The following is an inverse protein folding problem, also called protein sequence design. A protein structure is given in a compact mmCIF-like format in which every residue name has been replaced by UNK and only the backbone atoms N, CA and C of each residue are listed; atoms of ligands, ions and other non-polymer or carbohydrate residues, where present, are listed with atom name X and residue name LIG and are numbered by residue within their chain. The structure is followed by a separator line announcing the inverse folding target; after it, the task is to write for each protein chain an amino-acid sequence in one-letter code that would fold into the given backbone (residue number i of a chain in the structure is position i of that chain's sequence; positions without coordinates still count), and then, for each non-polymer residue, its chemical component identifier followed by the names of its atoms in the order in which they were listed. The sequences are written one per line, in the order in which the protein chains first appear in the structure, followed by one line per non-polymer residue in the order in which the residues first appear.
data_IF_742396967507
#
_entry.id   IF_742396967507
#
_cell.length_a   1.000
_cell.length_b   1.000
_cell.length_c   1.000
_cell.angle_alpha   90.00
_cell.angle_beta   90.00
_cell.angle_gamma   90.00
#
_symmetry.space_group_name_H-M   'P 1'
#
loop_
_entity.id
_entity.type
_entity.pdbx_description
1 polymer ?
#
# COMPACT_ATOMS: atom_id res chain seq x y z
N UNK A 1 -59.38 -36.06 -15.03
CA UNK A 1 -58.64 -35.30 -14.18
C UNK A 1 -56.88 -34.57 -14.14
N UNK A 2 -56.94 -33.10 -14.94
CA UNK A 2 -55.55 -33.42 -15.92
C UNK A 2 -54.19 -32.96 -14.30
N UNK A 3 -53.37 -33.38 -14.43
CA UNK A 3 -52.32 -33.57 -13.20
C UNK A 3 -51.28 -32.53 -13.53
N UNK A 4 -50.68 -31.89 -12.80
CA UNK A 4 -50.10 -30.67 -13.54
C UNK A 4 -48.88 -30.78 -11.55
N UNK A 5 -47.68 -31.40 -11.66
CA UNK A 5 -46.92 -31.09 -10.74
C UNK A 5 -45.89 -30.05 -11.22
N UNK A 6 -46.28 -29.33 -10.54
CA UNK A 6 -45.10 -28.04 -10.44
C UNK A 6 -43.16 -28.04 -10.39
N UNK A 7 -42.40 -28.66 -10.74
CA UNK A 7 -40.99 -28.65 -10.62
C UNK A 7 -40.98 -27.24 -10.10
N UNK A 8 -40.31 -26.65 -8.87
CA UNK A 8 -39.71 -25.20 -8.69
C UNK A 8 -38.22 -25.58 -8.62
N UNK A 9 -37.54 -25.75 -9.59
CA UNK A 9 -36.04 -25.44 -9.50
C UNK A 9 -35.21 -24.63 -8.30
N UNK A 10 -34.97 -24.71 -7.02
CA UNK A 10 -34.29 -24.00 -6.66
C UNK A 10 -32.68 -23.36 -7.49
N UNK A 11 -32.94 -21.86 -7.87
CA UNK A 11 -31.73 -21.39 -8.01
C UNK A 11 -31.88 -19.91 -8.25
N UNK A 12 -31.30 -19.28 -6.83
CA UNK A 12 -30.74 -18.10 -6.40
C UNK A 12 -29.53 -18.14 -6.02
N UNK A 13 -28.01 -18.29 -7.22
CA UNK A 13 -27.03 -18.06 -6.87
C UNK A 13 -26.72 -17.25 -5.89
N UNK A 14 -26.07 -16.90 -4.84
CA UNK A 14 -25.95 -16.27 -3.76
C UNK A 14 -25.24 -15.39 -4.91
N UNK A 15 -25.33 -14.20 -5.24
CA UNK A 15 -24.90 -12.77 -5.39
C UNK A 15 -23.96 -12.75 -4.68
N UNK A 16 -22.16 -13.04 -5.15
CA UNK A 16 -21.39 -12.73 -4.31
C UNK A 16 -21.16 -11.09 -4.98
N UNK A 17 -21.72 -10.75 -3.41
CA UNK A 17 -21.37 -8.81 -3.44
C UNK A 17 -20.20 -8.33 -4.45
N UNK A 18 -20.36 -8.07 -5.36
CA UNK A 18 -18.77 -8.18 -6.19
C UNK A 18 -18.17 -6.71 -6.28
N UNK A 19 -18.26 -5.58 -5.35
CA UNK A 19 -18.11 -4.68 -4.68
C UNK A 19 -17.48 -4.53 -3.35
N UNK A 20 -17.18 -5.72 -2.71
CA UNK A 20 -16.30 -6.15 -1.86
C UNK A 20 -15.09 -7.55 -1.40
N UNK A 21 -14.21 -7.39 -0.94
CA UNK A 21 -13.53 -8.95 -1.13
C UNK A 21 -12.94 -8.68 -0.45
N UNK A 22 -11.96 -9.81 -0.11
CA UNK A 22 -10.79 -10.33 0.86
C UNK A 22 -10.24 -11.26 -0.04
N UNK A 23 -8.62 -10.72 0.09
CA UNK A 23 -7.98 -11.37 -0.56
C UNK A 23 -6.60 -11.65 0.84
N UNK A 24 -6.30 -12.73 0.59
CA UNK A 24 -4.63 -12.82 1.50
C UNK A 24 -4.49 -12.38 3.18
N UNK A 25 -6.38 -12.25 3.19
CA UNK A 25 -6.34 -11.71 5.13
C UNK A 25 -6.45 -9.97 4.76
N UNK A 26 -6.44 -9.41 3.60
CA UNK A 26 -6.91 -7.95 3.40
C UNK A 26 -7.85 -7.85 2.69
N UNK A 27 -8.83 -7.08 3.40
CA UNK A 27 -10.19 -6.52 2.96
C UNK A 27 -10.07 -5.02 2.38
N UNK A 28 -10.63 -5.29 1.19
CA UNK A 28 -11.36 -4.40 -0.11
C UNK A 28 -12.71 -4.14 -0.06
N UNK A 29 -12.60 -2.80 0.05
CA UNK A 29 -14.08 -2.06 -0.48
C UNK A 29 -13.83 -1.32 -1.86
N UNK A 30 -14.47 -2.46 -2.77
CA UNK A 30 -14.38 -1.68 -4.24
C UNK A 30 -15.48 -0.90 -4.53
N UNK A 31 -16.63 -0.94 -3.55
CA UNK A 31 -18.31 -0.63 -4.23
C UNK A 31 -18.24 0.88 -5.02
N UNK A 32 -17.55 1.95 -4.68
CA UNK A 32 -17.74 2.84 -5.88
C UNK A 32 -16.96 2.86 -6.66
N UNK A 33 -16.21 1.91 -7.19
CA UNK A 33 -15.64 1.39 -8.59
C UNK A 33 -16.38 -0.03 -9.22
N UNK A 34 -17.44 0.00 -8.87
CA UNK A 34 -18.58 -1.56 -9.14
C UNK A 34 -18.40 -1.56 -10.26
N UNK A 35 -19.42 -0.19 -10.94
CA UNK A 35 -19.50 0.32 -12.19
C UNK A 35 -18.66 0.41 -13.64
N UNK A 36 -17.36 0.34 -13.13
CA UNK A 36 -16.49 0.39 -14.15
C UNK A 36 -16.14 -0.69 -14.98
N UNK A 37 -15.70 -0.40 -16.20
CA UNK A 37 -16.32 -1.63 -17.34
C UNK A 37 -14.70 -2.25 -16.86
N UNK A 38 -13.76 -1.99 -16.92
CA UNK A 38 -12.36 -2.59 -16.24
C UNK A 38 -11.91 -2.61 -14.76
N UNK A 39 -13.09 -3.29 -14.21
CA UNK A 39 -13.17 -3.49 -13.17
C UNK A 39 -12.45 -4.67 -12.54
N UNK A 40 -12.51 -5.89 -13.39
CA UNK A 40 -11.68 -6.99 -13.42
C UNK A 40 -10.21 -6.78 -13.36
N UNK A 41 -9.80 -6.01 -14.36
CA UNK A 41 -8.44 -5.58 -14.16
C UNK A 41 -7.91 -5.04 -13.06
N UNK A 42 -8.50 -3.88 -12.86
CA UNK A 42 -8.38 -3.05 -11.42
C UNK A 42 -8.31 -4.16 -10.07
N UNK A 43 -9.11 -5.03 -10.06
CA UNK A 43 -9.35 -6.01 -9.10
C UNK A 43 -7.94 -7.18 -9.25
N UNK A 44 -7.40 -7.13 -10.15
CA UNK A 44 -6.34 -8.32 -10.45
C UNK A 44 -4.94 -7.34 -10.42
N UNK A 45 -5.00 -5.97 -10.32
CA UNK A 45 -4.08 -5.40 -10.51
C UNK A 45 -4.02 -4.69 -8.69
N UNK A 46 -4.75 -5.18 -7.91
CA UNK A 46 -5.29 -4.68 -6.88
C UNK A 46 -4.92 -5.49 -5.82
N UNK A 47 -5.05 -6.92 -6.43
CA UNK A 47 -4.14 -8.67 -6.00
C UNK A 47 -3.47 -8.81 -6.27
N UNK A 48 -2.50 -8.29 -7.09
CA UNK A 48 -1.02 -8.33 -7.36
C UNK A 48 -0.27 -7.29 -6.04
N UNK A 49 -1.04 -5.83 -5.52
CA UNK A 49 -0.52 -4.75 -4.78
C UNK A 49 -0.26 -5.28 -3.60
N UNK A 50 -1.75 -6.11 -3.11
CA UNK A 50 -1.75 -6.92 -1.70
C UNK A 50 -0.62 -8.08 -1.87
N UNK A 51 -0.34 -8.89 -2.89
CA UNK A 51 0.85 -9.77 -3.13
C UNK A 51 2.26 -9.02 -2.43
N UNK A 52 2.92 -7.48 -3.48
CA UNK A 52 3.31 -7.28 -2.66
C UNK A 52 3.51 -6.87 -1.16
N UNK A 53 2.07 -6.07 -0.45
CA UNK A 53 2.16 -6.17 0.65
C UNK A 53 2.71 -7.41 1.81
N UNK A 54 2.35 -8.39 1.23
CA UNK A 54 1.89 -9.90 1.88
C UNK A 54 3.63 -10.60 1.95
N UNK A 55 4.18 -10.31 0.86
CA UNK A 55 5.02 -11.37 0.48
C UNK A 55 6.41 -10.24 0.63
N UNK A 56 6.25 -8.58 1.37
CA UNK A 56 7.61 -7.80 1.36
C UNK A 56 8.33 -8.46 2.67
N UNK A 57 7.89 -9.73 3.32
CA UNK A 57 9.02 -10.37 4.43
C UNK A 57 8.96 -9.26 6.00
N UNK A 58 7.98 -8.20 5.76
CA UNK A 58 8.55 -7.43 7.65
C UNK A 58 7.11 -8.49 8.20
N UNK A 59 7.97 -7.89 9.81
CA UNK A 59 7.64 -8.59 10.88
C UNK A 59 6.36 -9.05 10.96
N UNK A 60 5.99 -10.06 11.60
CA UNK A 60 4.37 -10.14 12.11
C UNK A 60 3.96 -9.57 12.50
N UNK A 61 3.91 -8.55 13.28
CA UNK A 61 3.22 -7.62 13.90
C UNK A 61 3.24 -6.57 12.89
N UNK A 62 3.76 -5.99 11.93
CA UNK A 62 3.49 -5.04 11.09
C UNK A 62 2.59 -5.73 9.92
N UNK A 63 2.94 -7.22 9.64
CA UNK A 63 1.58 -7.58 8.94
C UNK A 63 0.41 -7.65 9.69
N UNK A 64 0.32 -8.08 11.06
CA UNK A 64 -1.41 -7.93 11.27
C UNK A 64 -1.79 -6.53 11.72
N UNK A 65 -1.19 -5.26 11.42
CA UNK A 65 -1.39 -3.97 11.35
C UNK A 65 -1.43 -3.71 9.69
N UNK A 66 -0.96 -4.33 9.12
CA UNK A 66 -1.12 -3.76 6.94
C UNK A 66 -2.53 -4.53 6.98
N UNK A 67 -2.79 -5.99 7.74
CA UNK A 67 -4.02 -6.70 7.27
C UNK A 67 -5.27 -6.11 8.02
N UNK A 68 -5.43 -5.30 9.11
CA UNK A 68 -5.90 -4.76 10.15
C UNK A 68 -6.74 -3.38 9.32
N UNK A 69 -6.15 -2.80 8.36
CA UNK A 69 -6.50 -1.39 7.54
C UNK A 69 -7.80 -1.88 6.82
N UNK A 70 -8.22 -1.15 6.83
CA UNK A 70 -9.21 -0.97 5.96
C UNK A 70 -8.84 -0.46 4.48
N UNK A 71 -9.23 -1.11 3.51
CA UNK A 71 -8.61 -0.75 1.91
C UNK A 71 -10.02 -0.23 1.02
N UNK A 72 -10.14 0.63 0.68
CA UNK A 72 -11.13 1.25 0.23
C UNK A 72 -10.36 1.60 -1.68
N UNK A 73 -11.43 0.84 -2.36
CA UNK A 73 -11.15 1.34 -3.87
C UNK A 73 -11.73 2.62 -4.58
N UNK A 74 -11.46 3.82 -4.99
CA UNK A 74 -12.28 4.78 -5.25
C UNK A 74 -12.28 5.16 -6.82
N UNK A 75 -13.15 5.76 -7.26
CA UNK A 75 -13.12 6.44 -8.81
C UNK A 75 -11.85 7.32 -8.87
N UNK A 76 -10.94 7.22 -9.03
CA UNK A 76 -9.61 8.29 -9.02
C UNK A 76 -9.78 9.27 -10.20
N UNK A 77 -8.57 10.22 -10.80
CA UNK A 77 -8.16 10.75 -11.91
C UNK A 77 -7.63 9.79 -13.29
N UNK A 78 -7.83 8.63 -12.25
CA UNK A 78 -6.57 7.53 -13.22
C UNK A 78 -5.70 7.42 -13.34
N UNK A 79 -4.88 8.16 -12.45
CA UNK A 79 -3.16 8.21 -12.45
C UNK A 79 -2.62 7.49 -11.40
N UNK A 80 -3.54 6.57 -10.81
CA UNK A 80 -3.00 4.70 -10.18
C UNK A 80 -2.61 5.07 -8.81
N UNK A 81 -2.72 6.13 -8.34
CA UNK A 81 -2.24 7.14 -6.66
C UNK A 81 -3.21 6.45 -5.42
N UNK A 82 -2.48 6.31 -4.28
CA UNK A 82 -3.57 6.57 -3.15
C UNK A 82 -3.27 7.07 -2.43
N UNK A 83 -3.93 7.44 -1.05
CA UNK A 83 -3.97 8.16 -0.07
C UNK A 83 -4.50 7.41 1.14
N UNK A 84 -3.45 8.35 2.06
CA UNK A 84 -3.82 7.87 3.70
C UNK A 84 -4.30 9.13 4.40
N UNK A 85 -5.31 9.65 5.17
CA UNK A 85 -5.61 9.94 5.84
C UNK A 85 -6.07 10.26 7.44
N UNK A 86 -5.51 10.59 8.27
CA UNK A 86 -5.34 10.44 9.89
C UNK A 86 -6.78 10.81 10.30
N UNK A 87 -7.87 11.06 8.80
CA UNK A 87 -9.23 11.14 9.22
C UNK A 87 -10.40 9.75 8.92
N UNK A 88 -9.28 8.99 8.43
CA UNK A 88 -10.25 7.97 7.50
C UNK A 88 -9.74 6.81 8.82
N UNK A 89 -10.56 5.90 8.57
CA UNK A 89 -10.22 4.59 9.72
C UNK A 89 -9.24 3.70 8.59
N UNK A 90 -8.82 3.83 7.06
CA UNK A 90 -7.81 3.60 6.22
C UNK A 90 -7.44 3.94 5.36
N UNK A 91 -6.92 2.99 4.13
CA UNK A 91 -5.96 3.76 3.10
C UNK A 91 -6.83 3.46 1.77
N UNK A 92 -7.26 4.85 1.06
CA UNK A 92 -7.94 4.67 -0.07
C UNK A 92 -6.89 4.27 -1.37
N UNK A 93 -7.31 3.55 -2.60
CA UNK A 93 -6.48 3.48 -3.48
C UNK A 93 -7.08 3.65 -4.94
N UNK A 94 -6.58 4.27 -5.95
CA UNK A 94 -7.16 4.47 -7.31
C UNK A 94 -7.77 2.98 -7.95
N UNK A 95 -8.80 3.72 -8.35
CA UNK A 95 -9.24 2.27 -9.27
C UNK A 95 -8.72 2.56 -10.71
N UNK A 96 -7.50 1.94 -10.79
CA UNK A 96 -7.04 2.07 -11.96
C UNK A 96 -5.63 0.91 -11.92
N UNK A 97 -5.43 0.15 -13.23
CA UNK A 97 -4.75 -0.82 -13.57
C UNK A 97 -2.85 0.11 -12.63
N UNK A 98 -2.12 -0.20 -11.95
CA UNK A 98 -0.95 0.12 -12.17
C UNK A 98 -0.01 -1.24 -12.50
N UNK A 99 0.88 -0.47 -12.92
CA UNK A 99 1.99 -1.15 -13.28
C UNK A 99 2.71 -1.99 -12.25
N UNK A 100 3.07 -3.26 -12.54
CA UNK A 100 3.33 -4.54 -11.43
C UNK A 100 4.42 -3.96 -10.51
N UNK A 101 5.36 -3.38 -10.65
CA UNK A 101 6.73 -3.07 -9.65
C UNK A 101 6.24 -1.71 -9.02
N UNK A 102 4.80 -1.28 -9.11
CA UNK A 102 4.70 0.19 -8.43
C UNK A 102 4.24 -0.30 -6.81
N UNK A 103 4.39 0.01 -5.48
CA UNK A 103 3.55 -0.65 -4.76
C UNK A 103 2.81 0.13 -4.11
N UNK A 104 1.72 0.46 -4.78
CA UNK A 104 0.88 1.75 -4.53
C UNK A 104 0.29 1.34 -2.55
N UNK A 105 -0.36 0.39 -2.67
CA UNK A 105 -0.59 -0.50 -1.68
C UNK A 105 0.30 -0.36 -0.34
N UNK A 106 1.34 -0.79 -0.58
CA UNK A 106 2.15 -0.63 0.66
C UNK A 106 2.60 0.35 1.23
N UNK A 107 2.46 1.89 -0.18
CA UNK A 107 3.09 3.15 0.27
C UNK A 107 2.21 3.58 1.25
N UNK A 108 0.66 3.44 1.03
CA UNK A 108 -0.67 4.09 1.40
C UNK A 108 -0.48 3.18 3.04
N UNK A 109 -0.15 1.77 3.50
CA UNK A 109 -0.10 1.66 4.33
C UNK A 109 1.00 1.62 5.31
N UNK A 110 2.01 2.50 5.16
CA UNK A 110 2.86 2.90 5.49
C UNK A 110 3.22 4.18 6.01
N UNK A 111 2.26 5.09 5.39
CA UNK A 111 1.83 6.60 6.12
C UNK A 111 0.63 5.53 7.18
N UNK A 112 -0.22 5.09 7.13
CA UNK A 112 -1.03 4.05 8.09
C UNK A 112 -0.25 4.12 9.31
N UNK A 113 1.06 3.23 8.91
CA UNK A 113 1.87 2.46 10.15
C UNK A 113 2.23 3.78 10.50
N UNK A 114 3.03 4.74 9.99
CA UNK A 114 3.40 6.06 10.00
C UNK A 114 2.92 6.99 11.76
N UNK A 115 1.37 6.78 11.49
CA UNK A 115 0.88 7.47 11.97
C UNK A 115 0.03 6.88 13.29
N UNK A 116 0.24 5.92 12.86
CA UNK A 116 -0.68 4.79 14.26
C UNK A 116 -0.08 3.93 14.63
N UNK A 117 1.43 3.57 14.49
CA UNK A 117 2.09 2.98 15.12
C UNK A 117 3.50 3.65 15.47
N UNK A 118 3.99 4.16 14.85
CA UNK A 118 5.48 4.97 15.35
C UNK A 118 5.43 5.87 16.12
N UNK A 119 6.18 5.99 17.53
CA UNK A 119 6.23 6.83 18.32
C UNK A 119 6.14 8.39 17.71
N UNK A 120 5.92 9.27 18.28
CA UNK A 120 5.63 10.60 17.57
C UNK A 120 4.54 10.48 16.59
N UNK A 121 3.83 9.67 15.96
CA UNK A 121 3.29 9.31 14.87
C UNK A 121 3.75 10.65 13.53
N UNK A 122 3.07 11.38 13.08
CA UNK A 122 4.25 12.56 11.81
C UNK A 122 5.40 13.05 12.37
N UNK A 123 5.36 13.20 13.67
CA UNK A 123 7.11 13.55 14.01
C UNK A 123 8.00 12.50 14.77
N UNK A 124 7.62 11.51 14.31
CA UNK A 124 8.30 10.49 14.68
C UNK A 124 10.43 11.23 15.01
N UNK A 125 10.98 11.15 15.84
CA UNK A 125 11.69 11.67 15.88
C UNK A 125 13.22 11.57 14.81
N UNK A 126 13.18 10.34 14.75
CA UNK A 126 13.94 9.44 14.10
C UNK A 126 14.05 9.92 12.76
N UNK A 127 12.69 9.95 12.31
CA UNK A 127 12.74 10.09 10.34
C UNK A 127 12.62 11.26 10.55
N UNK A 128 12.20 12.27 11.32
CA UNK A 128 12.63 13.65 11.18
C UNK A 128 13.92 13.99 11.00
N UNK A 129 15.04 13.41 11.78
CA UNK A 129 16.37 13.37 11.92
C UNK A 129 16.97 12.62 10.36
N UNK A 130 16.00 11.69 9.77
CA UNK A 130 17.19 11.34 9.01
C UNK A 130 16.62 11.75 7.64
N UNK A 131 15.10 12.48 7.75
CA UNK A 131 14.39 13.66 6.49
C UNK A 131 15.47 14.60 6.55
N UNK A 132 15.76 14.83 7.67
CA UNK A 132 16.67 16.92 7.77
C UNK A 132 17.68 16.34 7.21
N UNK A 133 18.77 14.89 7.29
CA UNK A 133 20.24 14.74 7.25
C UNK A 133 20.21 14.74 5.51
N UNK A 134 18.96 14.10 5.44
CA UNK A 134 18.81 13.92 3.76
C UNK A 134 19.02 15.16 2.88
N UNK A 135 17.94 16.28 3.52
CA UNK A 135 18.06 17.26 2.53
C UNK A 135 18.74 18.24 2.69
N UNK A 136 19.56 18.04 4.29
CA UNK A 136 20.65 19.15 4.38
C UNK A 136 22.09 18.84 3.51
N UNK A 137 22.28 17.69 3.53
CA UNK A 137 23.25 16.74 2.76
C UNK A 137 22.81 16.91 1.45
N UNK A 138 21.94 17.38 0.63
CA UNK A 138 21.52 17.12 -1.02
C UNK A 138 21.40 15.55 -1.34
N UNK A 139 21.29 14.91 -0.42
CA UNK A 139 21.11 13.32 -0.76
C UNK A 139 19.92 13.13 -2.08
N UNK A 140 19.12 13.81 -2.04
CA UNK A 140 18.37 13.46 -3.53
C UNK A 140 18.12 14.70 -3.91
N UNK A 141 17.54 15.21 -5.64
CA UNK A 141 16.99 16.32 -5.75
C UNK A 141 16.17 16.96 -5.07
N UNK A 142 16.06 18.11 -4.83
CA UNK A 142 15.50 19.17 -4.49
C UNK A 142 13.90 18.86 -4.43
N UNK A 143 13.51 18.60 -5.98
CA UNK A 143 12.00 18.75 -6.40
C UNK A 143 11.95 17.06 -5.85
N UNK A 144 12.42 16.17 -5.53
CA UNK A 144 12.14 15.03 -5.84
C UNK A 144 11.21 14.54 -4.69
N UNK A 145 10.62 13.78 -5.01
CA UNK A 145 8.82 13.18 -4.17
C UNK A 145 9.16 12.94 -3.08
N UNK A 146 10.46 12.08 -2.99
CA UNK A 146 10.83 11.28 -1.12
C UNK A 146 11.10 12.80 -0.28
N UNK A 147 11.43 13.95 -0.79
CA UNK A 147 12.00 15.15 0.12
C UNK A 147 10.66 15.82 -0.21
N UNK A 148 9.54 15.72 -0.20
CA UNK A 148 8.25 16.86 -0.57
C UNK A 148 8.27 16.81 0.78
N UNK A 149 8.19 15.56 1.86
CA UNK A 149 7.88 15.57 3.66
C UNK A 149 8.26 14.85 3.95
N UNK A 150 8.36 15.09 5.43
CA UNK A 150 8.84 13.26 6.30
C UNK A 150 7.93 11.87 6.39
N UNK A 151 6.40 12.61 5.78
CA UNK A 151 5.70 11.42 5.54
C UNK A 151 6.15 10.40 4.44
N UNK A 152 6.47 11.31 2.98
CA UNK A 152 6.71 10.63 1.97
C UNK A 152 8.05 10.23 2.30
N UNK A 153 8.44 10.77 2.64
CA UNK A 153 10.23 10.46 2.85
C UNK A 153 9.68 8.71 3.26
N UNK A 154 9.47 8.73 4.68
CA UNK A 154 9.29 7.37 5.03
C UNK A 154 8.52 6.19 4.25
N UNK A 155 7.58 6.90 3.31
CA UNK A 155 6.54 5.83 2.79
C UNK A 155 7.50 5.68 1.55
N UNK A 156 8.23 6.34 0.74
CA UNK A 156 8.86 5.86 -0.70
C UNK A 156 10.31 5.11 0.09
N UNK A 157 11.16 5.36 0.69
CA UNK A 157 11.87 4.77 1.09
C UNK A 157 11.99 3.98 1.77
N UNK A 158 10.74 3.61 2.51
CA UNK A 158 10.22 1.79 3.36
C UNK A 158 9.52 1.30 2.15
N UNK A 159 8.74 1.41 1.38
CA UNK A 159 8.20 1.00 0.02
C UNK A 159 9.74 0.24 -0.79
N UNK A 160 10.07 1.28 -1.28
CA UNK A 160 11.80 1.10 -1.58
C UNK A 160 12.63 -0.42 -0.81
N UNK A 161 12.79 -0.25 0.38
CA UNK A 161 12.99 -0.90 1.27
C UNK A 161 12.90 -2.41 1.54
N UNK A 162 11.50 -2.20 1.65
CA UNK A 162 10.85 -3.79 1.40
C UNK A 162 10.15 -4.34 0.08
N UNK A 163 10.31 -3.51 -1.04
CA UNK A 163 10.20 -4.30 -2.10
C UNK A 163 10.94 -4.29 -3.18
N UNK A 164 11.50 -3.45 -3.26
CA UNK A 164 13.49 -3.21 -3.81
C UNK A 164 13.28 -2.21 -5.38
N UNK A 165 12.27 -1.55 -5.61
CA UNK A 165 12.06 -0.64 -7.10
C UNK A 165 11.06 0.31 -6.53
N UNK A 166 11.26 1.58 -7.20
CA UNK A 166 10.35 2.70 -7.27
C UNK A 166 10.50 3.35 -8.74
N UNK A 167 9.90 4.27 -8.92
CA UNK A 167 10.09 4.85 -10.31
C UNK A 167 10.79 6.33 -10.26
N UNK A 168 11.54 6.49 -8.90
CA UNK A 168 11.67 7.84 -8.25
C UNK A 168 12.96 7.72 -7.63
N UNK A 169 13.81 8.59 -7.40
CA UNK A 169 14.58 8.40 -6.34
C UNK A 169 13.89 7.86 -4.80
N UNK A 170 14.71 7.37 -4.23
CA UNK A 170 16.12 6.57 -4.45
C UNK A 170 16.43 5.69 -5.59
N UNK A 171 15.46 5.62 -6.60
CA UNK A 171 15.35 4.12 -7.19
C UNK A 171 15.53 2.81 -6.57
N UNK A 172 16.42 2.40 -6.03
CA UNK A 172 16.74 1.20 -5.71
C UNK A 172 17.24 1.30 -4.27
N UNK A 173 17.46 -0.22 -3.54
CA UNK A 173 18.19 -0.38 -2.21
C UNK A 173 19.41 -0.33 -2.31
N UNK A 174 20.50 -0.27 -3.18
CA UNK A 174 21.70 0.44 -2.96
C UNK A 174 22.24 1.82 -2.91
N UNK A 175 21.24 2.53 -3.75
CA UNK A 175 21.08 3.81 -3.58
C UNK A 175 20.55 4.47 -2.55
N UNK A 176 19.88 4.02 -1.81
CA UNK A 176 19.18 4.38 -0.56
C UNK A 176 20.51 3.88 1.07
N UNK A 177 20.70 3.04 0.32
CA UNK A 177 21.84 2.09 1.29
C UNK A 177 23.33 3.00 1.37
N UNK A 178 23.68 3.35 0.42
CA UNK A 178 24.73 4.05 0.06
C UNK A 178 24.89 5.27 0.48
N UNK A 179 23.41 6.43 0.21
CA UNK A 179 23.64 7.48 0.69
C UNK A 179 22.76 7.71 2.14
N UNK A 180 22.76 6.45 2.42
CA UNK A 180 22.02 6.83 3.93
C UNK A 180 22.10 5.34 4.85
N UNK A 181 23.34 5.10 4.90
CA UNK A 181 23.43 3.51 5.85
C UNK A 181 22.70 3.53 6.93
N UNK A 182 23.00 4.06 7.73
CA UNK A 182 21.76 4.07 9.40
C UNK A 182 20.68 4.17 9.04
N UNK A 183 20.35 4.71 8.21
CA UNK A 183 18.68 4.79 8.14
C UNK A 183 18.50 3.24 7.14
N UNK A 184 18.97 2.72 6.30
CA UNK A 184 19.04 1.39 5.91
C UNK A 184 18.84 0.42 6.96
N UNK A 185 19.93 0.91 7.59
CA UNK A 185 20.05 -0.14 8.83
C UNK A 185 19.00 -0.22 9.99
N UNK A 186 18.14 1.08 10.16
CA UNK A 186 17.24 0.98 11.04
C UNK A 186 15.73 0.81 10.16
N UNK A 187 15.76 0.83 8.56
CA UNK A 187 14.30 0.56 8.33
C UNK A 187 14.39 -1.43 8.13
N UNK A 188 15.56 -1.69 8.38
CA UNK A 188 15.40 -3.13 8.52
C UNK A 188 15.65 -3.63 9.67
N UNK A 189 15.65 -3.03 10.95
CA UNK A 189 15.15 -3.03 12.32
C UNK A 189 14.25 -2.95 12.43
N UNK A 190 13.47 -1.89 12.40
CA UNK A 190 12.06 -1.31 12.23
C UNK A 190 11.42 -2.79 11.70
N UNK A 191 11.48 -2.95 10.14
CA UNK A 191 10.78 -3.88 9.81
C UNK A 191 10.97 -5.22 9.95
N UNK A 192 12.38 -5.37 10.78
CA UNK A 192 12.67 -7.22 11.28
C UNK A 192 12.58 -7.96 10.36
N UNK A 193 13.23 -7.37 9.55
CA UNK A 193 13.64 -8.02 7.82
C UNK A 193 15.37 -7.27 7.28
N UNK A 194 16.39 -7.93 7.21
CA UNK A 194 17.46 -7.65 6.57
C UNK A 194 17.15 -7.49 5.28
N UNK A 195 17.27 -6.27 4.31
CA UNK A 195 16.94 -6.53 2.34
C UNK A 195 18.69 -6.48 2.14
N UNK A 196 19.38 -7.12 0.89
CA UNK A 196 20.35 -7.03 0.59
C UNK A 196 20.25 -5.50 -0.07
N UNK A 197 21.62 -4.36 -0.15
CA UNK A 197 21.23 -3.82 -0.72
C UNK A 197 21.27 -4.15 -2.52
#
# INVERSE_FOLDING_TARGET
MIAAAALLATRSAIAQSGATFSYRGINVDASAAQDLPNLKEIVASLKHQIDIVIDCGAKPEIMTFFKSQPVSVKPGQGDGGGHFSSKADGVTVDAAVVAPEKPVLLHELLHAYHFRVLPGALQNPDLVRFYDIAKQNELYPADAYVLKNVQEFFAVTGSLYLWGNVDRPPNDRATLHDKQPVYYQWLGDLFGVQKKA
#
